data_IF_324431333259
#
_entry.id   IF_324431333259
#
_cell.length_a   1.000
_cell.length_b   1.000
_cell.length_c   1.000
_cell.angle_alpha   90.00
_cell.angle_beta   90.00
_cell.angle_gamma   90.00
#
_symmetry.space_group_name_H-M   'P 1'
#
loop_
_entity.id
_entity.type
_entity.pdbx_description
1 polymer ?
#
# COMPACT_ATOMS: atom_id res chain seq x y z
N UNK A 1 20.24 -39.68 -12.03
CA UNK A 1 20.06 -39.00 -10.54
C UNK A 1 18.51 -38.60 -10.74
N UNK A 2 17.52 -38.87 -9.77
CA UNK A 2 16.78 -38.61 -9.45
C UNK A 2 16.10 -37.21 -8.90
N UNK A 3 15.70 -36.23 -9.46
CA UNK A 3 15.05 -35.08 -9.23
C UNK A 3 14.63 -35.10 -7.44
N UNK A 4 15.40 -34.34 -6.63
CA UNK A 4 15.26 -33.80 -5.23
C UNK A 4 13.99 -33.69 -4.68
N UNK A 5 13.54 -34.26 -3.72
CA UNK A 5 12.03 -33.72 -3.45
C UNK A 5 12.14 -32.65 -2.96
N UNK A 6 11.29 -31.66 -3.22
CA UNK A 6 10.84 -30.48 -2.51
C UNK A 6 9.86 -30.81 -1.33
N UNK A 7 10.59 -30.81 -0.19
CA UNK A 7 10.16 -30.90 1.06
C UNK A 7 9.13 -30.11 1.21
N UNK A 8 7.74 -31.10 0.92
CA UNK A 8 6.22 -30.55 1.95
C UNK A 8 6.28 -30.23 3.02
N UNK A 9 6.79 -29.21 3.79
CA UNK A 9 6.49 -28.80 5.12
C UNK A 9 4.59 -29.20 5.42
N UNK A 10 5.30 -30.58 6.08
CA UNK A 10 3.76 -30.81 6.42
C UNK A 10 2.51 -29.73 7.22
N UNK A 11 1.58 -30.02 6.98
CA UNK A 11 0.33 -28.18 7.18
C UNK A 11 0.22 -28.85 8.50
N UNK A 12 0.43 -27.92 9.22
CA UNK A 12 0.60 -28.18 10.96
C UNK A 12 -1.37 -28.87 11.03
N UNK A 13 -1.61 -29.82 11.68
CA UNK A 13 -2.66 -30.51 11.83
C UNK A 13 -3.69 -29.73 12.37
N UNK A 14 -4.46 -29.38 11.90
CA UNK A 14 -6.02 -28.71 12.61
C UNK A 14 -6.40 -29.72 13.55
N UNK A 15 -6.33 -28.73 14.90
CA UNK A 15 -7.21 -29.51 15.76
C UNK A 15 -8.85 -29.72 15.41
N UNK A 16 -9.75 -30.53 16.19
CA UNK A 16 -10.76 -30.50 15.63
C UNK A 16 -11.55 -29.64 16.57
N UNK A 17 -12.70 -29.58 16.17
CA UNK A 17 -13.50 -28.58 17.08
C UNK A 17 -13.61 -29.20 18.29
N UNK A 18 -14.18 -28.43 19.43
CA UNK A 18 -14.84 -29.07 20.72
C UNK A 18 -16.07 -29.94 20.44
N UNK A 19 -16.32 -31.37 21.19
CA UNK A 19 -17.43 -31.28 20.73
C UNK A 19 -18.70 -30.85 21.26
N UNK A 20 -20.16 -30.56 20.84
CA UNK A 20 -21.38 -30.09 21.02
C UNK A 20 -21.61 -31.37 22.68
N UNK A 21 -22.24 -30.31 23.35
CA UNK A 21 -23.01 -31.01 24.67
C UNK A 21 -24.27 -31.05 24.58
N UNK A 22 -24.77 -30.29 23.92
CA UNK A 22 -26.42 -29.83 23.50
C UNK A 22 -26.93 -28.72 24.62
N UNK A 23 -25.37 -27.82 25.24
CA UNK A 23 -26.27 -26.84 25.88
C UNK A 23 -25.90 -25.42 25.34
N UNK A 24 -26.56 -25.16 24.56
CA UNK A 24 -25.85 -24.04 23.66
C UNK A 24 -25.28 -22.95 24.16
N UNK A 25 -25.41 -22.39 25.04
CA UNK A 25 -24.66 -21.85 26.35
C UNK A 25 -22.91 -21.70 26.39
N UNK A 26 -23.27 -23.24 26.70
CA UNK A 26 -21.68 -23.85 27.05
C UNK A 26 -21.07 -24.39 25.84
N UNK A 27 -21.71 -24.87 24.52
CA UNK A 27 -21.12 -25.07 23.47
C UNK A 27 -20.43 -23.80 22.95
N UNK A 28 -21.50 -22.54 22.61
CA UNK A 28 -20.51 -21.07 22.08
C UNK A 28 -19.21 -20.94 22.96
N UNK A 29 -19.33 -21.04 24.52
CA UNK A 29 -18.46 -20.54 25.34
C UNK A 29 -17.05 -21.40 25.10
N UNK A 30 -16.97 -22.83 24.84
CA UNK A 30 -16.40 -23.97 24.20
C UNK A 30 -15.97 -23.18 23.13
N UNK A 31 -16.42 -23.05 21.98
CA UNK A 31 -16.01 -22.85 20.61
C UNK A 31 -14.84 -21.57 20.59
N UNK A 32 -15.45 -20.16 21.36
CA UNK A 32 -14.92 -19.21 21.60
C UNK A 32 -13.50 -19.34 22.20
N UNK A 33 -13.58 -19.98 23.46
CA UNK A 33 -12.01 -20.42 24.07
C UNK A 33 -11.33 -21.26 22.99
N UNK A 34 -12.13 -22.29 22.11
CA UNK A 34 -10.98 -23.07 21.45
C UNK A 34 -10.55 -21.97 20.26
N UNK A 35 -11.68 -20.90 19.74
CA UNK A 35 -10.68 -19.82 18.68
C UNK A 35 -9.73 -19.31 18.98
N UNK A 36 -10.11 -18.53 20.62
CA UNK A 36 -8.99 -18.29 21.17
C UNK A 36 -7.71 -18.46 21.30
N UNK A 37 -7.49 -20.05 21.55
CA UNK A 37 -6.33 -20.77 21.55
C UNK A 37 -6.06 -20.69 20.18
N UNK A 38 -6.41 -21.34 19.21
CA UNK A 38 -6.36 -21.43 17.84
C UNK A 38 -5.51 -20.20 17.46
N UNK A 39 -6.38 -19.17 17.75
CA UNK A 39 -5.61 -17.54 17.08
C UNK A 39 -4.25 -17.38 18.10
N UNK A 40 -4.15 -17.81 18.98
CA UNK A 40 -2.98 -17.60 19.98
C UNK A 40 -1.79 -18.42 19.52
N UNK A 41 -2.39 -19.89 18.81
CA UNK A 41 -1.29 -21.24 18.73
C UNK A 41 -0.58 -20.63 16.92
N UNK A 42 -1.52 -19.97 16.13
CA UNK A 42 -1.19 -19.05 14.80
C UNK A 42 -0.23 -17.99 15.28
N UNK A 43 -0.53 -17.32 16.29
CA UNK A 43 0.59 -16.68 16.10
C UNK A 43 1.73 -16.60 16.94
N UNK A 44 1.96 -17.66 18.00
CA UNK A 44 3.07 -17.87 18.01
C UNK A 44 3.82 -18.64 16.94
N UNK A 45 2.93 -19.56 16.13
CA UNK A 45 3.49 -20.40 14.90
C UNK A 45 4.03 -18.73 14.06
N UNK A 46 3.08 -17.90 13.90
CA UNK A 46 4.07 -17.06 12.77
C UNK A 46 5.10 -16.09 13.51
N UNK A 47 5.18 -16.25 14.53
CA UNK A 47 6.47 -15.58 15.48
C UNK A 47 7.10 -16.38 15.39
N UNK A 48 7.29 -17.43 15.20
CA UNK A 48 8.49 -18.89 14.90
C UNK A 48 9.35 -18.36 13.77
N UNK A 49 8.19 -18.69 12.89
CA UNK A 49 8.54 -18.69 11.38
C UNK A 49 9.20 -16.93 11.47
N UNK A 50 8.66 -16.23 11.81
CA UNK A 50 9.51 -14.92 11.81
C UNK A 50 10.75 -14.62 11.97
N UNK A 51 11.05 -15.30 13.25
CA UNK A 51 12.36 -15.68 14.10
C UNK A 51 12.59 -16.30 12.84
N UNK A 52 12.99 -17.64 12.94
CA UNK A 52 13.40 -18.21 11.37
C UNK A 52 13.60 -17.55 10.28
N UNK A 53 13.09 -17.14 9.56
CA UNK A 53 13.55 -15.94 8.42
C UNK A 53 13.78 -15.01 8.61
N UNK A 54 13.98 -14.02 10.04
CA UNK A 54 14.97 -12.99 10.50
C UNK A 54 16.50 -13.89 10.77
N UNK A 55 16.60 -15.41 11.42
CA UNK A 55 17.80 -15.87 11.30
C UNK A 55 18.55 -16.13 10.07
N UNK A 56 17.79 -16.66 8.90
CA UNK A 56 17.66 -16.90 7.64
C UNK A 56 18.55 -15.65 6.85
N UNK A 57 17.79 -14.64 6.78
CA UNK A 57 18.32 -13.44 6.30
C UNK A 57 19.49 -12.28 7.00
N UNK A 58 19.67 -12.51 7.76
CA UNK A 58 20.37 -11.59 8.92
C UNK A 58 19.93 -10.19 9.30
N UNK A 59 18.49 -10.56 9.26
CA UNK A 59 17.19 -9.27 10.02
C UNK A 59 17.75 -9.11 11.00
N UNK A 60 18.14 -7.73 11.54
CA UNK A 60 17.51 -7.05 12.85
C UNK A 60 16.30 -7.04 13.64
N UNK A 61 16.63 -7.85 15.02
CA UNK A 61 15.57 -8.07 15.90
C UNK A 61 14.63 -7.01 15.18
N UNK A 62 12.81 -7.47 15.98
CA UNK A 62 11.59 -7.13 15.97
C UNK A 62 11.84 -5.48 16.20
N UNK A 63 11.68 -4.05 15.80
CA UNK A 63 11.61 -3.04 16.83
C UNK A 63 11.09 -2.98 17.55
N UNK A 64 11.41 -2.59 18.85
CA UNK A 64 10.74 -2.70 19.79
C UNK A 64 9.55 -1.55 19.84
N UNK A 65 8.30 -2.30 20.65
CA UNK A 65 6.79 -1.18 20.48
C UNK A 65 7.28 -0.13 20.15
N UNK A 66 6.43 0.75 19.18
CA UNK A 66 7.00 2.00 19.26
C UNK A 66 5.43 2.77 19.41
N UNK A 67 5.65 3.35 20.70
CA UNK A 67 4.69 4.51 20.72
C UNK A 67 4.54 6.17 20.12
N UNK A 68 3.74 6.33 20.22
CA UNK A 68 3.85 8.22 19.47
C UNK A 68 3.20 8.75 20.40
N UNK A 69 2.95 10.42 20.44
CA UNK A 69 1.79 11.09 21.46
C UNK A 69 0.80 10.58 21.21
N UNK A 70 -0.21 9.71 20.48
CA UNK A 70 -1.60 9.62 20.25
C UNK A 70 -1.54 8.15 20.90
N UNK A 71 -0.40 7.55 21.59
CA UNK A 71 -0.40 6.19 22.21
C UNK A 71 0.16 5.12 21.05
N UNK A 72 0.13 4.02 21.19
CA UNK A 72 0.56 3.00 20.49
C UNK A 72 -0.29 3.07 19.25
N UNK A 73 0.83 2.42 18.17
CA UNK A 73 0.64 2.64 16.95
C UNK A 73 -0.79 1.73 16.50
N UNK A 74 -1.82 2.61 15.83
CA UNK A 74 -2.86 2.01 15.39
C UNK A 74 -2.39 0.45 14.39
N UNK A 75 -3.19 0.06 14.85
CA UNK A 75 -3.30 -1.96 14.52
C UNK A 75 -4.13 -1.38 13.28
N UNK A 76 -3.48 -2.13 11.92
CA UNK A 76 -3.86 -2.41 10.73
C UNK A 76 -5.58 -2.96 10.31
N UNK A 77 -5.61 -3.87 11.68
CA UNK A 77 -6.73 -5.02 11.48
C UNK A 77 -8.45 -3.73 11.35
N UNK A 78 -8.77 -3.70 10.17
CA UNK A 78 -10.41 -3.43 9.84
C UNK A 78 -11.01 -3.38 10.74
N UNK A 79 -11.55 -2.31 11.64
CA UNK A 79 -12.75 -2.28 12.52
C UNK A 79 -13.61 -0.94 12.15
N UNK A 80 -14.89 -1.36 11.92
CA UNK A 80 -15.82 -0.34 11.54
C UNK A 80 -16.00 0.67 12.47
N UNK A 81 -15.96 0.62 13.78
CA UNK A 81 -16.06 1.78 14.82
C UNK A 81 -15.55 2.25 15.04
N UNK A 82 -13.75 2.04 14.65
CA UNK A 82 -12.72 3.17 14.62
C UNK A 82 -12.86 3.91 13.13
N UNK A 83 -12.91 5.26 13.16
CA UNK A 83 -12.89 5.81 12.22
C UNK A 83 -11.23 5.57 11.27
N UNK A 84 -10.16 5.32 11.56
CA UNK A 84 -8.57 4.91 11.92
C UNK A 84 -8.77 3.58 11.21
N UNK A 85 -9.31 3.22 11.56
CA UNK A 85 -9.63 1.64 11.01
C UNK A 85 -10.80 0.84 10.10
N UNK A 86 -11.36 2.24 9.78
CA UNK A 86 -12.49 1.68 8.51
C UNK A 86 -11.77 1.47 6.99
N UNK A 87 -10.60 1.54 6.75
CA UNK A 87 -9.53 1.67 5.72
C UNK A 87 -8.51 1.20 6.11
N UNK A 88 -7.55 0.38 5.04
CA UNK A 88 -5.96 0.03 5.25
C UNK A 88 -5.44 1.31 4.72
N UNK A 89 -4.54 2.00 5.85
CA UNK A 89 -3.95 3.21 5.68
C UNK A 89 -2.26 2.76 5.31
N UNK A 90 -2.00 2.62 3.87
CA UNK A 90 -0.83 2.14 3.62
C UNK A 90 0.24 3.53 3.50
N UNK A 91 1.76 3.06 4.77
CA UNK A 91 2.97 4.04 3.99
C UNK A 91 3.42 4.22 3.11
N UNK A 92 3.08 4.75 2.06
CA UNK A 92 4.10 5.36 1.09
C UNK A 92 5.64 5.17 1.61
N UNK A 93 6.65 3.83 1.10
CA UNK A 93 8.08 4.20 1.62
C UNK A 93 8.94 3.90 0.08
N UNK A 94 10.02 4.56 0.39
CA UNK A 94 11.16 4.85 -0.37
C UNK A 94 12.25 3.96 -0.10
N UNK A 95 12.25 3.20 1.12
CA UNK A 95 13.10 2.30 1.54
C UNK A 95 12.56 1.30 1.65
N UNK A 96 12.74 0.02 0.51
CA UNK A 96 12.03 -1.34 0.93
C UNK A 96 12.35 -2.41 1.78
N UNK A 97 13.54 -2.08 2.04
CA UNK A 97 14.45 -2.51 3.45
C UNK A 97 13.77 -2.59 4.60
N UNK A 98 12.33 -1.52 4.95
CA UNK A 98 11.36 -1.88 5.90
C UNK A 98 10.46 -2.84 6.10
N UNK A 99 10.24 -3.66 4.79
CA UNK A 99 9.47 -4.49 4.84
C UNK A 99 9.92 -6.00 5.73
N UNK A 100 11.33 -5.42 6.72
CA UNK A 100 12.21 -6.42 7.13
C UNK A 100 11.69 -6.51 8.84
N UNK A 101 10.92 -5.66 9.09
CA UNK A 101 10.70 -4.61 10.16
C UNK A 101 9.01 -3.67 10.70
N UNK A 102 8.26 -3.65 9.41
CA UNK A 102 7.61 -2.84 9.54
C UNK A 102 6.10 -2.94 10.29
N UNK A 103 5.73 -2.28 11.09
CA UNK A 103 4.43 -3.16 12.19
C UNK A 103 3.15 -2.65 11.49
N UNK A 104 3.62 -1.68 10.03
CA UNK A 104 1.85 -1.37 9.35
C UNK A 104 2.34 -1.69 7.88
N UNK A 105 1.38 -1.19 7.17
CA UNK A 105 0.94 -2.08 6.06
C UNK A 105 1.92 -1.11 5.10
N UNK A 106 2.89 -1.77 4.15
CA UNK A 106 3.69 -0.38 3.25
C UNK A 106 3.30 -0.52 1.88
N UNK A 107 3.47 0.93 1.05
CA UNK A 107 3.33 1.45 -0.34
C UNK A 107 4.64 1.17 -1.20
N UNK A 108 5.08 0.74 -1.63
CA UNK A 108 6.23 0.37 -2.20
C UNK A 108 6.37 0.45 -3.78
N UNK A 109 7.30 1.59 -3.87
CA UNK A 109 7.35 1.13 -5.88
C UNK A 109 8.35 0.54 -6.53
N UNK A 110 7.85 -0.09 -7.79
CA UNK A 110 9.00 -0.87 -8.45
C UNK A 110 9.70 -0.50 -8.45
N UNK A 111 10.14 1.06 -9.12
CA UNK A 111 11.24 1.27 -9.36
C UNK A 111 12.19 1.96 -8.15
N UNK A 112 12.03 1.48 -6.81
CA UNK A 112 12.74 1.20 -5.61
C UNK A 112 13.09 -0.04 -5.52
N UNK A 113 12.43 -1.14 -5.44
CA UNK A 113 12.80 -2.60 -5.26
C UNK A 113 13.38 -3.12 -6.51
N UNK A 114 13.22 -2.60 -8.01
CA UNK A 114 14.01 -2.99 -8.47
C UNK A 114 15.89 -2.44 -8.66
N UNK A 115 15.84 -1.45 -7.78
CA UNK A 115 16.98 -1.40 -6.96
C UNK A 115 18.47 -2.41 -6.64
N UNK A 116 17.29 -3.25 -6.15
CA UNK A 116 17.94 -4.57 -5.41
C UNK A 116 18.31 -5.38 -6.10
N UNK A 117 19.56 -5.74 -6.72
CA UNK A 117 20.11 -7.02 -7.75
C UNK A 117 20.51 -8.03 -7.21
N UNK A 118 20.81 -7.77 -6.11
CA UNK A 118 21.40 -9.32 -5.50
C UNK A 118 20.61 -9.46 -3.99
N UNK A 119 20.10 -10.79 -3.73
CA UNK A 119 19.67 -10.97 -2.45
C UNK A 119 20.98 -11.08 -1.78
N UNK A 120 20.70 -10.69 -0.37
CA UNK A 120 21.79 -10.33 0.87
C UNK A 120 21.08 -9.21 2.07
N UNK A 121 22.09 -9.10 2.98
CA UNK A 121 21.31 -8.73 4.27
C UNK A 121 20.55 -7.21 4.10
N UNK A 122 20.02 -6.64 3.08
CA UNK A 122 19.41 -5.59 2.62
C UNK A 122 18.58 -5.62 2.09
N UNK A 123 18.46 -6.96 1.50
CA UNK A 123 17.29 -7.49 0.49
C UNK A 123 15.81 -7.08 1.48
N UNK A 124 14.91 -6.60 0.67
CA UNK A 124 13.50 -6.93 1.51
C UNK A 124 12.53 -7.74 1.49
N UNK A 125 12.40 -8.31 2.65
CA UNK A 125 11.66 -9.43 2.99
C UNK A 125 10.48 -8.98 3.50
N UNK A 126 9.26 -9.63 3.46
CA UNK A 126 7.67 -9.13 3.66
C UNK A 126 8.14 -9.88 4.98
N UNK A 127 7.58 -9.34 6.54
CA UNK A 127 7.95 -9.72 7.43
C UNK A 127 6.43 -9.75 8.70
N UNK A 128 5.55 -10.42 7.89
CA UNK A 128 4.23 -10.57 8.70
C UNK A 128 3.25 -9.54 8.09
N UNK A 129 3.63 -8.18 7.94
CA UNK A 129 2.51 -7.17 7.36
C UNK A 129 2.42 -7.02 5.73
N UNK A 130 1.17 -6.10 5.78
CA UNK A 130 0.88 -6.68 3.90
C UNK A 130 1.71 -5.19 3.33
N UNK A 131 2.12 -5.48 2.22
CA UNK A 131 2.32 -4.60 1.40
C UNK A 131 1.69 -4.41 0.11
N UNK A 132 1.84 -3.44 -0.72
CA UNK A 132 1.08 -3.31 -2.40
C UNK A 132 2.03 -2.46 -3.22
N UNK A 133 2.31 -2.66 -4.43
CA UNK A 133 3.46 -2.45 -5.30
C UNK A 133 2.60 -1.28 -6.36
N UNK A 134 3.28 -0.01 -6.04
CA UNK A 134 2.70 1.15 -6.94
C UNK A 134 3.68 0.93 -8.33
N UNK A 135 3.49 1.24 -9.24
CA UNK A 135 3.69 1.23 -10.45
C UNK A 135 5.27 2.37 -11.02
N UNK A 136 4.83 3.15 -9.99
CA UNK A 136 5.77 4.84 -10.07
C UNK A 136 5.26 5.43 -11.21
N UNK A 137 4.12 5.33 -11.75
CA UNK A 137 3.58 5.72 -13.04
C UNK A 137 3.65 7.34 -12.73
N UNK A 138 3.61 7.63 -11.70
CA UNK A 138 3.58 9.97 -11.77
C UNK A 138 4.96 10.77 -11.71
N UNK A 139 6.16 9.16 -11.17
CA UNK A 139 7.40 9.59 -11.41
C UNK A 139 7.52 9.42 -12.28
N UNK A 140 7.50 8.41 -13.16
CA UNK A 140 8.23 7.66 -14.80
C UNK A 140 7.32 8.75 -15.46
N UNK A 141 6.33 9.22 -15.43
CA UNK A 141 5.67 10.54 -17.05
C UNK A 141 5.46 11.72 -16.39
N UNK A 142 6.10 12.06 -15.32
CA UNK A 142 6.38 13.52 -15.58
C UNK A 142 7.96 14.10 -16.14
N UNK A 143 7.90 15.10 -16.04
CA UNK A 143 8.99 16.07 -16.54
C UNK A 143 10.41 15.35 -15.98
N UNK A 144 10.31 15.23 -14.95
CA UNK A 144 11.59 14.39 -13.56
C UNK A 144 11.73 13.18 -14.55
N UNK A 145 10.86 11.95 -14.64
CA UNK A 145 11.27 10.84 -15.43
C UNK A 145 12.13 10.55 -16.15
N UNK A 146 12.59 9.28 -16.30
CA UNK A 146 13.48 9.10 -17.25
C UNK A 146 13.05 8.12 -18.40
N UNK A 147 12.67 8.62 -19.49
CA UNK A 147 12.13 7.49 -21.10
C UNK A 147 13.19 6.24 -21.09
N UNK A 148 12.67 5.37 -21.32
CA UNK A 148 13.61 4.09 -22.12
C UNK A 148 12.84 3.59 -23.58
N UNK A 149 13.96 3.95 -24.14
CA UNK A 149 13.53 3.65 -26.05
C UNK A 149 11.99 4.90 -26.22
N UNK A 150 11.35 4.56 -27.22
CA UNK A 150 9.99 5.29 -27.76
C UNK A 150 9.10 5.29 -26.62
N UNK A 151 9.10 4.78 -25.22
CA UNK A 151 8.05 4.46 -24.54
C UNK A 151 8.19 5.51 -23.47
N UNK A 152 7.13 6.44 -22.71
CA UNK A 152 7.58 7.60 -22.05
C UNK A 152 8.04 6.87 -20.28
N UNK A 153 7.73 5.27 -21.03
CA UNK A 153 7.83 4.70 -19.36
C UNK A 153 8.93 4.03 -19.52
N UNK A 154 9.87 3.92 -18.29
CA UNK A 154 10.90 3.70 -17.68
C UNK A 154 11.13 1.99 -18.09
N UNK A 155 10.02 0.93 -18.01
CA UNK A 155 9.59 -0.56 -18.44
C UNK A 155 8.76 -0.54 -19.56
N UNK A 156 9.07 -1.87 -20.40
CA UNK A 156 8.31 -2.28 -21.08
C UNK A 156 6.84 -3.18 -20.26
N UNK A 157 6.13 -3.55 -20.57
CA UNK A 157 4.82 -3.95 -19.78
C UNK A 157 5.11 -5.17 -19.18
N UNK A 158 5.73 -6.28 -20.18
CA UNK A 158 6.84 -7.69 -19.79
C UNK A 158 7.83 -7.36 -18.76
N UNK A 159 8.80 -6.64 -18.25
CA UNK A 159 9.70 -6.25 -17.97
C UNK A 159 9.21 -6.06 -16.31
N UNK A 160 8.21 -5.23 -16.85
CA UNK A 160 7.58 -4.36 -15.31
C UNK A 160 6.44 -6.26 -14.38
N UNK A 161 5.89 -6.41 -15.50
CA UNK A 161 5.46 -7.92 -15.02
C UNK A 161 6.14 -9.13 -14.29
N UNK A 162 7.38 -8.81 -14.96
CA UNK A 162 8.41 -9.99 -14.69
C UNK A 162 9.06 -9.55 -13.43
N UNK A 163 9.48 -8.38 -13.21
CA UNK A 163 10.13 -7.67 -12.10
C UNK A 163 8.82 -7.65 -10.70
N UNK A 164 7.22 -7.77 -11.28
CA UNK A 164 6.68 -7.93 -9.90
C UNK A 164 6.35 -9.07 -9.69
N UNK A 165 6.54 -10.56 -10.48
CA UNK A 165 6.41 -11.75 -10.50
C UNK A 165 7.88 -12.11 -9.12
N UNK A 166 9.17 -11.49 -9.74
CA UNK A 166 9.99 -11.45 -8.98
C UNK A 166 10.20 -10.89 -7.52
N UNK A 167 9.03 -9.93 -7.28
CA UNK A 167 9.18 -9.11 -6.13
C UNK A 167 7.87 -10.45 -4.98
N UNK A 168 7.45 -10.65 -5.66
CA UNK A 168 6.25 -11.99 -5.04
C UNK A 168 7.21 -12.47 -4.81
N UNK A 169 7.91 -13.24 -5.45
CA UNK A 169 8.52 -14.72 -5.03
C UNK A 169 9.38 -14.19 -4.29
N UNK A 170 10.64 -13.21 -4.48
CA UNK A 170 11.39 -13.47 -3.55
C UNK A 170 11.17 -12.31 -2.50
N UNK A 171 10.44 -11.60 -2.01
CA UNK A 171 9.99 -10.46 -0.95
C UNK A 171 8.66 -10.92 -0.32
N UNK A 172 8.06 -11.96 -0.84
CA UNK A 172 6.81 -12.23 -0.07
C UNK A 172 5.32 -11.61 -1.20
N UNK A 173 4.05 -12.09 -1.58
CA UNK A 173 2.84 -11.82 -2.31
C UNK A 173 2.81 -10.33 -1.37
N UNK A 174 2.40 -9.58 -2.21
CA UNK A 174 1.60 -8.33 -2.08
C UNK A 174 0.12 -8.54 -2.25
N UNK A 175 -0.38 -7.32 -1.45
CA UNK A 175 -1.72 -7.28 -1.45
C UNK A 175 -2.31 -6.97 -2.55
N UNK A 176 -2.10 -6.08 -3.77
CA UNK A 176 -2.47 -6.23 -4.84
C UNK A 176 -1.36 -5.34 -5.82
N UNK A 177 -1.08 -5.07 -6.81
CA UNK A 177 -0.21 -4.97 -7.97
C UNK A 177 -0.85 -3.37 -8.41
N UNK A 178 -0.75 -2.43 -8.62
CA UNK A 178 -1.03 -1.48 -9.71
C UNK A 178 -0.02 -1.25 -11.06
N UNK A 179 -1.35 -1.75 -11.95
CA UNK A 179 -0.63 -1.61 -13.60
C UNK A 179 0.35 -0.34 -13.97
N UNK A 180 0.80 0.02 -14.88
CA UNK A 180 1.11 0.49 -15.02
C UNK A 180 0.53 1.51 -16.37
N UNK A 181 -0.31 2.47 -15.03
CA UNK A 181 -1.54 3.03 -15.35
C UNK A 181 -0.75 4.75 -16.03
N UNK A 182 -1.59 5.61 -16.84
CA UNK A 182 -1.29 6.94 -17.07
C UNK A 182 -2.41 8.27 -16.39
N UNK A 183 -1.64 8.78 -15.75
CA UNK A 183 -2.28 9.51 -14.67
C UNK A 183 -2.44 10.88 -15.25
N UNK A 184 -4.05 11.37 -15.65
CA UNK A 184 -3.97 12.22 -16.53
C UNK A 184 -3.52 14.22 -15.56
N UNK A 185 -2.86 13.74 -14.38
CA UNK A 185 -2.63 15.44 -14.11
C UNK A 185 -1.77 16.61 -15.18
N UNK A 186 -2.12 18.04 -14.74
CA UNK A 186 -1.78 18.48 -16.58
C UNK A 186 0.31 18.41 -16.37
N UNK A 187 0.67 18.47 -15.48
CA UNK A 187 2.02 17.80 -15.97
C UNK A 187 2.36 16.84 -16.83
N UNK A 188 1.57 15.63 -16.38
CA UNK A 188 2.27 14.61 -17.38
C UNK A 188 1.31 14.54 -18.42
N UNK A 189 0.31 15.14 -19.07
CA UNK A 189 -0.39 15.18 -19.92
C UNK A 189 0.14 16.20 -21.40
N UNK A 190 0.80 17.25 -20.58
CA UNK A 190 1.77 18.34 -20.91
C UNK A 190 2.78 17.37 -21.83
N UNK A 191 3.96 16.57 -20.99
CA UNK A 191 5.12 16.10 -21.23
C UNK A 191 4.39 14.83 -22.58
N UNK A 192 3.42 14.58 -22.30
CA UNK A 192 3.48 13.27 -23.11
C UNK A 192 2.51 13.78 -24.22
N UNK A 193 2.20 14.86 -24.72
CA UNK A 193 1.02 15.33 -25.59
C UNK A 193 -0.28 14.48 -25.51
N UNK A 194 -0.69 13.57 -24.92
CA UNK A 194 -2.04 13.19 -24.54
C UNK A 194 -3.01 13.81 -24.19
N UNK A 195 -4.72 13.22 -24.74
CA UNK A 195 -5.67 13.57 -24.16
C UNK A 195 -6.01 12.61 -22.93
N UNK A 196 -7.35 12.86 -21.84
CA UNK A 196 -7.07 11.85 -21.25
C UNK A 196 -7.98 10.56 -21.25
N UNK A 197 -8.23 10.22 -22.62
CA UNK A 197 -8.86 9.37 -23.48
C UNK A 197 -7.87 8.34 -23.56
N UNK A 198 -6.86 9.01 -24.22
CA UNK A 198 -5.66 8.14 -24.43
C UNK A 198 -5.06 7.76 -23.40
N UNK A 199 -4.96 8.14 -22.58
CA UNK A 199 -4.45 7.75 -20.95
C UNK A 199 -5.08 6.76 -20.27
N UNK A 200 -6.85 7.02 -20.07
CA UNK A 200 -7.87 5.80 -19.62
C UNK A 200 -7.24 4.53 -20.92
N UNK A 201 -7.33 4.69 -22.14
CA UNK A 201 -7.37 3.86 -22.88
C UNK A 201 -6.29 2.58 -22.37
N UNK A 202 -4.59 3.47 -22.49
CA UNK A 202 -3.53 3.15 -22.34
C UNK A 202 -3.12 2.36 -20.46
N UNK A 203 -4.53 2.81 -19.94
CA UNK A 203 -4.08 2.52 -18.42
C UNK A 203 -5.20 0.79 -18.78
N UNK A 204 -6.32 0.95 -19.34
CA UNK A 204 -6.68 0.13 -19.54
C UNK A 204 -6.07 -1.18 -20.41
N UNK A 205 -5.39 -0.78 -21.37
CA UNK A 205 -4.87 -1.88 -22.25
C UNK A 205 -3.47 -3.02 -21.73
N UNK A 206 -3.14 -2.15 -20.75
CA UNK A 206 -1.94 -2.30 -19.74
C UNK A 206 -2.22 -3.57 -18.47
N UNK A 207 -3.60 -2.79 -18.28
CA UNK A 207 -4.27 -3.53 -17.13
C UNK A 207 -4.62 -4.79 -17.84
N UNK A 208 -5.13 -5.00 -18.54
CA UNK A 208 -5.72 -6.26 -19.16
C UNK A 208 -4.60 -6.77 -19.62
N UNK A 209 -3.21 -6.46 -20.44
CA UNK A 209 -2.31 -7.51 -20.48
C UNK A 209 -1.94 -7.62 -19.14
N UNK A 210 -1.73 -7.68 -18.42
CA UNK A 210 -0.69 -7.92 -17.13
C UNK A 210 -1.99 -8.93 -16.62
N UNK A 211 -2.94 -8.58 -16.31
CA UNK A 211 -4.01 -9.58 -15.70
C UNK A 211 -3.98 -10.95 -16.81
N UNK A 212 -3.37 -10.74 -17.84
CA UNK A 212 -3.59 -11.66 -18.57
C UNK A 212 -2.20 -12.91 -19.01
N UNK A 213 -1.23 -12.14 -19.03
CA UNK A 213 0.26 -12.85 -19.10
C UNK A 213 0.95 -12.73 -17.72
N UNK A 214 0.53 -11.93 -16.54
CA UNK A 214 0.39 -12.03 -15.02
C UNK A 214 -0.45 -12.59 -14.33
N UNK A 215 -0.98 -13.41 -14.92
CA UNK A 215 -2.50 -13.78 -14.15
C UNK A 215 -2.31 -13.96 -12.40
N UNK A 216 -1.34 -14.55 -12.37
CA UNK A 216 -1.16 -15.57 -11.31
C UNK A 216 -0.69 -14.08 -9.99
N UNK A 217 -0.77 -12.84 -10.54
CA UNK A 217 -0.53 -11.40 -9.73
C UNK A 217 -1.87 -10.46 -9.39
N UNK A 218 -1.67 -10.35 -8.22
CA UNK A 218 -2.79 -9.48 -7.92
C UNK A 218 -3.36 -7.86 -8.37
N UNK A 219 -3.40 -8.25 -9.47
CA UNK A 219 -3.36 -6.82 -10.35
C UNK A 219 -4.89 -6.27 -10.24
N UNK A 220 -4.97 -4.87 -9.76
CA UNK A 220 -5.96 -4.01 -9.53
C UNK A 220 -6.60 -3.17 -10.89
N UNK A 221 -8.02 -3.02 -11.39
CA UNK A 221 -7.88 -1.51 -11.93
C UNK A 221 -7.83 -0.33 -11.62
N UNK A 222 -7.15 0.58 -12.34
CA UNK A 222 -7.16 2.00 -12.16
C UNK A 222 -7.96 3.11 -13.08
N UNK A 223 -8.65 3.68 -12.43
CA UNK A 223 -9.14 4.54 -12.91
C UNK A 223 -8.86 5.96 -13.12
N UNK A 224 -9.05 6.71 -14.25
CA UNK A 224 -8.09 7.67 -14.56
C UNK A 224 -9.01 9.18 -15.30
N UNK A 225 -9.10 10.16 -15.11
CA UNK A 225 -9.66 10.88 -15.28
C UNK A 225 -9.20 12.46 -14.81
N UNK A 226 -9.55 13.46 -15.22
CA UNK A 226 -9.18 15.30 -14.65
C UNK A 226 -10.95 15.75 -14.26
N UNK A 227 -11.96 15.49 -14.94
CA UNK A 227 -12.61 16.19 -14.52
C UNK A 227 -13.92 14.60 -14.09
N UNK A 228 -15.05 15.32 -13.41
CA UNK A 228 -16.00 13.90 -13.37
C UNK A 228 -16.00 12.98 -13.80
N UNK A 229 -17.14 13.82 -15.19
CA UNK A 229 -17.29 12.96 -16.34
C UNK A 229 -16.66 11.76 -16.86
N UNK A 230 -15.41 12.45 -17.19
CA UNK A 230 -13.69 11.48 -17.76
C UNK A 230 -13.51 10.40 -17.00
N UNK A 231 -13.94 10.43 -15.30
CA UNK A 231 -13.67 9.08 -14.78
C UNK A 231 -14.87 8.04 -14.46
N UNK A 232 -16.41 8.59 -15.06
CA UNK A 232 -17.48 7.85 -15.21
C UNK A 232 -17.02 7.09 -16.83
N UNK A 233 -16.46 7.65 -17.67
CA UNK A 233 -16.50 7.18 -19.16
C UNK A 233 -15.29 6.29 -19.01
N UNK A 234 -14.31 6.41 -17.99
CA UNK A 234 -13.40 5.27 -17.89
C UNK A 234 -14.02 3.80 -17.25
N UNK A 235 -14.93 4.20 -16.12
CA UNK A 235 -15.55 3.49 -15.50
C UNK A 235 -16.56 2.23 -16.37
N UNK A 236 -16.85 3.07 -17.52
CA UNK A 236 -17.48 2.77 -18.48
C UNK A 236 -17.19 1.80 -19.94
N UNK A 237 -15.56 2.32 -19.82
CA UNK A 237 -14.80 1.46 -20.49
C UNK A 237 -14.08 0.17 -20.25
N UNK A 238 -14.13 0.29 -19.05
CA UNK A 238 -13.63 -1.06 -18.07
C UNK A 238 -14.97 -2.28 -18.14
N UNK A 239 -16.17 -1.30 -17.85
CA UNK A 239 -17.40 -2.59 -18.27
C UNK A 239 -17.39 -2.90 -19.80
N UNK A 240 -16.82 -2.28 -20.79
CA UNK A 240 -17.11 -2.30 -22.21
C UNK A 240 -15.98 -3.32 -22.18
N UNK A 241 -14.93 -3.31 -21.21
CA UNK A 241 -14.12 -4.31 -21.91
C UNK A 241 -14.05 -5.88 -21.21
N UNK A 242 -15.69 -5.94 -20.28
CA UNK A 242 -15.62 -7.36 -19.75
C UNK A 242 -15.14 -7.06 -18.34
N UNK A 243 -15.22 -5.89 -17.63
CA UNK A 243 -14.23 -6.11 -16.41
C UNK A 243 -15.09 -5.56 -15.37
N UNK A 244 -15.45 -6.17 -14.22
CA UNK A 244 -16.08 -5.83 -13.18
C UNK A 244 -15.93 -5.59 -12.24
N UNK A 245 -16.09 -4.20 -11.86
CA UNK A 245 -15.21 -3.18 -11.23
C UNK A 245 -15.75 -3.03 -9.49
N UNK A 246 -17.33 -3.61 -9.08
CA UNK A 246 -17.66 -4.37 -8.00
C UNK A 246 -17.39 -5.05 -7.55
N UNK A 247 -17.00 -6.57 -8.76
CA UNK A 247 -16.47 -7.41 -8.23
C UNK A 247 -14.97 -7.25 -7.73
N UNK A 248 -14.29 -6.52 -8.12
CA UNK A 248 -13.02 -6.04 -7.96
C UNK A 248 -12.54 -5.69 -6.73
N UNK A 249 -11.69 -7.16 -6.26
CA UNK A 249 -10.75 -6.82 -5.02
C UNK A 249 -10.69 -5.59 -4.55
N UNK A 250 -10.24 -4.69 -5.45
CA UNK A 250 -10.16 -2.88 -5.05
C UNK A 250 -9.63 -2.79 -6.66
N UNK A 251 -10.31 -1.10 -6.29
CA UNK A 251 -10.34 -0.45 -7.95
C UNK A 251 -9.86 0.92 -7.33
N UNK A 252 -8.25 0.90 -8.09
CA UNK A 252 -7.68 1.99 -7.82
C UNK A 252 -8.27 3.40 -8.43
N UNK A 253 -7.93 4.46 -7.68
CA UNK A 253 -8.54 6.04 -8.40
C UNK A 253 -6.95 6.81 -8.19
N UNK A 254 -6.91 7.10 -9.33
CA UNK A 254 -5.76 8.07 -10.30
C UNK A 254 -5.70 9.14 -9.67
N UNK A 255 -4.69 10.25 -10.18
CA UNK A 255 -5.21 11.51 -10.37
C UNK A 255 -5.63 12.46 -9.49
N UNK A 256 -5.85 11.81 -8.14
CA UNK A 256 -6.72 12.60 -7.29
C UNK A 256 -5.26 13.42 -6.08
N UNK A 257 -3.89 13.39 -6.19
CA UNK A 257 -3.50 13.69 -5.23
C UNK A 257 -3.13 14.91 -5.36
N UNK A 258 -2.83 16.05 -6.44
CA UNK A 258 -2.74 17.27 -6.90
C UNK A 258 -3.40 18.41 -6.87
N UNK A 259 -5.11 17.78 -6.60
CA UNK A 259 -5.89 18.93 -7.18
C UNK A 259 -6.20 19.64 -6.02
N UNK A 260 -6.83 21.40 -6.91
CA UNK A 260 -6.99 21.94 -5.76
C UNK A 260 -8.60 22.35 -5.72
N UNK A 261 -9.34 21.81 -6.29
CA UNK A 261 -11.09 21.72 -6.14
C UNK A 261 -11.31 20.44 -5.26
N UNK A 262 -11.86 20.44 -4.13
CA UNK A 262 -12.17 19.18 -3.62
C UNK A 262 -13.72 18.97 -3.90
N UNK A 263 -14.69 20.11 -3.97
CA UNK A 263 -16.01 19.17 -4.12
C UNK A 263 -16.34 18.71 -5.30
N UNK A 264 -15.75 18.36 -6.06
CA UNK A 264 -15.59 17.91 -7.52
C UNK A 264 -15.84 16.28 -7.76
N UNK A 265 -14.75 15.86 -6.69
CA UNK A 265 -13.88 14.54 -6.30
C UNK A 265 -14.76 14.06 -5.90
N UNK A 266 -15.07 14.62 -4.51
CA UNK A 266 -15.85 13.91 -3.28
C UNK A 266 -16.85 13.02 -4.10
N UNK A 267 -17.73 13.90 -4.86
CA UNK A 267 -19.33 13.68 -6.11
C UNK A 267 -18.68 12.10 -6.51
N UNK A 268 -17.73 11.79 -7.10
CA UNK A 268 -17.09 11.07 -7.82
C UNK A 268 -16.84 10.21 -7.02
N UNK A 269 -16.50 10.06 -5.88
CA UNK A 269 -15.91 9.35 -4.91
C UNK A 269 -16.97 8.68 -4.35
N UNK A 270 -18.09 9.86 -3.89
CA UNK A 270 -19.44 8.91 -3.36
C UNK A 270 -20.18 8.12 -4.40
N UNK A 271 -20.26 8.24 -5.97
CA UNK A 271 -20.57 7.58 -7.01
C UNK A 271 -19.96 6.14 -6.71
N UNK A 272 -18.50 6.03 -7.01
CA UNK A 272 -18.08 4.90 -6.64
C UNK A 272 -18.42 4.07 -5.86
N UNK A 273 -18.45 4.59 -4.52
CA UNK A 273 -18.62 4.23 -3.00
C UNK A 273 -20.26 3.40 -3.44
N UNK A 274 -20.98 4.39 -4.30
CA UNK A 274 -22.53 3.70 -4.26
C UNK A 274 -22.81 2.21 -5.31
N UNK A 275 -22.15 2.45 -5.81
CA UNK A 275 -21.60 1.89 -6.89
C UNK A 275 -20.81 0.16 -5.90
N UNK A 276 -20.54 0.51 -5.11
CA UNK A 276 -19.16 -0.57 -4.25
C UNK A 276 -18.21 -0.72 -4.52
N UNK A 277 -18.03 -0.11 -4.91
CA UNK A 277 -16.20 -0.41 -5.54
C UNK A 277 -15.42 0.22 -4.51
N UNK A 278 -14.63 -0.94 -4.00
CA UNK A 278 -13.73 -0.87 -3.01
C UNK A 278 -12.54 -0.15 -3.45
N UNK A 279 -12.46 1.20 -3.39
CA UNK A 279 -11.41 1.89 -3.59
C UNK A 279 -10.70 1.98 -2.99
N UNK A 280 -8.55 2.17 -3.82
CA UNK A 280 -7.82 2.41 -3.08
C UNK A 280 -7.23 3.93 -3.87
N UNK A 281 -7.24 4.70 -2.54
CA UNK A 281 -7.01 6.12 -3.40
C UNK A 281 -5.38 5.93 -3.13
N UNK A 282 -5.05 6.43 -4.63
CA UNK A 282 -3.36 7.14 -4.75
C UNK A 282 -2.97 8.32 -4.08
N UNK A 283 -2.52 8.37 -2.72
CA UNK A 283 -1.85 9.49 -2.54
C UNK A 283 -2.66 10.72 -1.95
N UNK A 284 -3.57 10.11 -1.63
CA UNK A 284 -4.66 11.09 -1.08
C UNK A 284 -4.51 12.48 -0.02
N UNK A 285 -4.75 13.44 -0.68
CA UNK A 285 -4.18 14.71 0.39
C UNK A 285 -4.23 14.28 1.72
N UNK A 286 -3.71 14.05 2.85
CA UNK A 286 -4.26 14.30 4.03
C UNK A 286 -5.28 14.90 4.74
N UNK A 287 -5.30 16.43 4.42
CA UNK A 287 -6.62 17.06 4.67
C UNK A 287 -7.97 17.15 4.23
N UNK A 288 -7.77 16.10 3.13
CA UNK A 288 -9.40 15.33 2.18
C UNK A 288 -9.91 13.95 3.05
N UNK A 289 -8.56 13.46 3.30
CA UNK A 289 -8.79 12.24 4.20
C UNK A 289 -10.06 12.05 5.48
N UNK A 290 -10.12 13.05 6.31
CA UNK A 290 -11.06 12.88 7.05
C UNK A 290 -12.72 13.49 6.55
N UNK A 291 -12.77 13.90 5.37
CA UNK A 291 -13.78 13.68 4.74
C UNK A 291 -14.44 12.61 3.38
N UNK A 292 -13.47 12.39 3.14
CA UNK A 292 -13.52 11.08 2.23
C UNK A 292 -13.12 9.85 2.51
N UNK A 293 -12.26 9.55 3.37
CA UNK A 293 -11.70 8.90 3.85
C UNK A 293 -12.39 7.52 4.39
N UNK A 294 -13.53 7.64 4.58
CA UNK A 294 -14.97 6.26 4.92
C UNK A 294 -15.36 5.53 3.36
N UNK A 295 -15.09 6.40 2.05
CA UNK A 295 -15.68 5.69 1.40
C UNK A 295 -14.22 5.16 0.89
N UNK A 296 -13.21 4.53 0.95
CA UNK A 296 -12.16 4.12 0.58
C UNK A 296 -12.39 2.99 1.26
N UNK A 297 -11.94 1.78 0.74
CA UNK A 297 -11.38 0.33 1.45
C UNK A 297 -9.70 0.50 1.29
N UNK A 298 -9.12 1.45 0.94
CA UNK A 298 -7.50 1.93 1.76
C UNK A 298 -7.01 2.87 0.90
N UNK A 299 -6.14 3.63 0.94
CA UNK A 299 -5.38 4.47 0.66
C UNK A 299 -3.55 4.82 0.98
N UNK A 300 -3.16 5.23 0.18
CA UNK A 300 -1.36 5.28 0.48
C UNK A 300 -1.16 7.07 0.80
N UNK A 301 -0.11 7.17 1.06
CA UNK A 301 0.76 8.33 1.16
C UNK A 301 2.18 8.77 1.49
N UNK A 302 2.98 8.93 0.54
CA UNK A 302 4.57 9.24 1.22
C UNK A 302 4.82 10.80 1.55
N UNK A 303 3.91 11.40 1.63
CA UNK A 303 3.86 12.97 2.39
C UNK A 303 4.78 12.98 3.25
N UNK A 304 5.19 12.65 4.19
CA UNK A 304 5.88 12.48 5.31
C UNK A 304 6.96 12.88 4.95
N UNK A 305 7.60 12.73 4.15
CA UNK A 305 9.24 12.65 3.57
C UNK A 305 9.41 14.12 2.92
N UNK A 306 8.12 14.31 2.02
CA UNK A 306 8.45 15.62 1.59
C UNK A 306 8.05 16.83 2.75
N UNK A 307 7.25 16.47 3.31
CA UNK A 307 7.19 17.17 4.42
C UNK A 307 8.30 17.34 5.23
N UNK A 308 9.11 16.77 5.77
CA UNK A 308 10.13 16.78 6.54
C UNK A 308 11.53 17.36 5.80
N UNK A 309 11.23 17.05 4.78
CA UNK A 309 12.30 17.70 3.56
C UNK A 309 11.72 19.27 3.58
N UNK A 310 11.06 19.43 3.16
CA UNK A 310 10.57 20.83 3.46
C UNK A 310 10.66 21.77 4.24
N UNK A 311 10.25 21.35 5.53
CA UNK A 311 9.91 21.89 6.82
C UNK A 311 11.00 21.37 7.81
N UNK A 312 12.15 21.27 7.03
CA UNK A 312 13.15 20.94 7.53
C UNK A 312 13.08 19.98 9.06
N UNK A 313 12.01 19.07 9.52
CA UNK A 313 11.61 18.20 10.33
C UNK A 313 12.63 17.46 10.80
N UNK A 314 13.35 17.39 12.04
CA UNK A 314 14.08 16.59 12.08
C UNK A 314 13.44 16.34 14.24
N UNK A 315 13.05 15.03 14.80
CA UNK A 315 12.99 14.50 15.99
C UNK A 315 14.13 15.17 16.80
N UNK A 316 13.46 15.67 17.80
CA UNK A 316 14.95 15.85 19.17
C UNK A 316 16.43 14.36 18.90
N UNK A 317 15.20 13.18 18.67
CA UNK A 317 15.97 11.89 19.18
C UNK A 317 16.83 12.02 18.25
N UNK A 318 16.89 12.33 16.90
CA UNK A 318 17.45 11.71 15.29
C UNK A 318 18.94 12.51 15.20
N UNK A 319 19.64 11.49 14.70
CA UNK A 319 21.35 12.21 14.76
C UNK A 319 21.53 12.21 12.47
N UNK A 320 20.03 12.11 12.19
CA UNK A 320 20.97 11.83 10.80
C UNK A 320 21.43 12.79 10.24
N UNK A 321 22.65 12.21 9.16
CA UNK A 321 23.64 12.89 8.74
C UNK A 321 23.59 12.80 7.21
N UNK A 322 23.59 14.22 6.42
CA UNK A 322 23.69 13.84 4.76
C UNK A 322 25.01 13.11 4.47
N UNK A 323 25.14 13.03 2.92
CA UNK A 323 26.22 13.39 2.37
C UNK A 323 27.37 14.33 2.74
N UNK A 324 27.04 15.19 3.06
CA UNK A 324 28.26 15.89 3.53
C UNK A 324 28.83 15.67 4.97
N UNK A 325 28.50 15.02 5.81
CA UNK A 325 28.25 14.81 7.62
C UNK A 325 27.51 15.71 8.05
N UNK A 326 26.84 16.86 7.87
CA UNK A 326 26.05 17.78 8.90
C UNK A 326 24.52 16.68 8.93
N UNK A 327 24.20 17.37 10.50
CA UNK A 327 23.09 16.90 10.54
C UNK A 327 21.57 17.12 9.13
N UNK A 328 21.20 16.60 9.51
CA UNK A 328 19.80 16.48 8.13
C UNK A 328 18.87 16.06 8.99
N UNK A 329 17.46 16.12 7.90
CA UNK A 329 16.19 16.40 8.34
C UNK A 329 15.64 14.56 8.64
N UNK A 330 14.36 14.63 8.80
CA UNK A 330 13.65 13.01 8.80
C UNK A 330 13.18 12.70 7.65
N UNK A 331 13.54 12.96 6.25
CA UNK A 331 12.62 12.86 4.85
C UNK A 331 13.01 11.46 5.05
N UNK A 332 14.07 10.73 5.36
CA UNK A 332 14.45 9.54 5.06
C UNK A 332 14.35 8.40 6.63
N UNK A 333 13.77 8.81 7.37
CA UNK A 333 13.35 8.42 9.12
C UNK A 333 12.57 7.16 9.32
N UNK A 334 12.72 6.17 9.21
CA UNK A 334 10.95 5.24 9.42
C UNK A 334 9.99 5.73 10.62
N UNK A 335 11.11 6.19 11.77
CA UNK A 335 10.04 6.60 13.38
C UNK A 335 9.26 8.13 12.93
N UNK A 336 10.10 9.07 11.80
CA UNK A 336 8.99 9.97 11.48
C UNK A 336 8.09 9.67 10.60
N UNK A 337 8.04 8.69 9.72
CA UNK A 337 6.97 8.12 9.09
C UNK A 337 6.07 7.55 10.08
N UNK A 338 6.44 6.53 11.14
CA UNK A 338 5.38 6.15 11.99
C UNK A 338 4.54 7.57 12.57
N UNK A 339 5.09 8.26 13.44
CA UNK A 339 4.89 9.42 13.73
C UNK A 339 3.74 9.64 12.93
N UNK A 340 4.14 10.30 11.61
CA UNK A 340 2.90 10.88 11.06
C UNK A 340 1.85 10.20 10.40
N UNK A 341 2.44 9.24 10.11
CA UNK A 341 0.86 8.52 10.00
C UNK A 341 0.02 8.30 10.92
N UNK A 342 0.58 8.06 12.00
CA UNK A 342 -0.30 7.95 13.43
C UNK A 342 -1.12 9.54 13.39
N UNK A 343 -0.18 10.92 12.84
CA UNK A 343 -1.55 11.88 12.70
C UNK A 343 -2.35 12.06 11.92
N UNK A 344 -1.95 11.20 10.97
CA UNK A 344 -2.71 11.31 9.10
C UNK A 344 -4.28 10.62 10.16
N UNK A 345 -3.80 9.18 11.18
CA UNK A 345 -5.23 8.47 11.53
C UNK A 345 -5.60 9.01 12.53
N UNK A 346 -5.30 9.37 13.29
CA UNK A 346 -5.68 10.48 14.70
C UNK A 346 -6.86 11.90 13.91
N UNK A 347 -6.42 12.42 12.71
CA UNK A 347 -7.07 13.15 12.03
C UNK A 347 -8.80 12.35 11.55
N UNK A 348 -8.80 11.36 11.03
CA UNK A 348 -9.71 10.43 10.90
C UNK A 348 -10.62 10.27 12.04
N UNK A 349 -9.70 10.20 13.37
CA UNK A 349 -10.82 9.69 14.81
C UNK A 349 -11.70 11.10 15.13
N UNK A 350 -10.64 12.29 15.02
CA UNK A 350 -11.41 13.76 15.01
C UNK A 350 -12.10 14.20 14.37
N UNK A 351 -12.06 14.07 13.38
CA UNK A 351 -12.62 14.95 11.78
C UNK A 351 -11.92 15.92 11.49
N UNK A 352 -11.10 16.08 12.26
CA UNK A 352 -10.12 17.63 11.92
C UNK A 352 -9.02 16.98 10.62
N UNK A 353 -8.40 18.09 10.00
CA UNK A 353 -7.54 17.77 8.95
C UNK A 353 -6.30 17.95 9.91
N UNK A 354 -5.71 17.32 9.70
CA UNK A 354 -4.34 17.02 10.29
C UNK A 354 -3.59 18.30 9.98
N UNK A 355 -3.11 18.97 10.43
CA UNK A 355 -2.02 20.33 10.69
C UNK A 355 -1.06 19.49 9.63
N UNK A 356 -0.22 20.10 8.70
CA UNK A 356 0.98 20.34 7.67
C UNK A 356 2.04 20.74 9.01
N UNK A 357 2.00 21.77 10.04
CA UNK A 357 3.48 22.20 10.33
C UNK A 357 3.17 22.59 11.65
N UNK A 358 2.38 21.72 12.71
CA UNK A 358 2.58 21.59 13.95
C UNK A 358 3.09 20.57 14.45
N UNK A 359 3.95 20.58 14.51
CA UNK A 359 4.70 20.12 16.09
C UNK A 359 4.72 20.97 16.60
N UNK A 360 4.05 21.54 17.82
CA UNK A 360 4.12 22.24 18.56
C UNK A 360 5.48 21.02 19.95
N UNK A 361 6.71 21.83 19.52
CA UNK A 361 7.80 21.08 20.58
C UNK A 361 7.08 21.41 21.71
N UNK A 362 6.77 20.18 22.61
CA UNK A 362 6.74 19.92 24.66
C UNK A 362 7.99 18.56 23.93
#
# INVERSE_FOLDING_TARGET
MSPAAVGVLDRPHRPGLPPETGDEAADLAAFLAWEADEREASRAAAAEYHRELRRKYGLRPEPATMSTEWGELTNPTIDRDDPARRLTYYLGAHHPSWLNYSPVPLFISAASLARYRTTGDRWPVRMGMTWALDSGAFTALTPAGIAKGDAPWWQHPDEYGGMATRFAEEVGPPDFCAPQDWPCEPPVRERTGMTVREHQQLTLDNFLYLREEFYFLPWIPVLQGWEADEYLEHAEMYEAAGVDLAAAYRVGVGSICRRGHVPSIVRVIEQFASRGYRMHGFGVKVTALPLIGHLFASADSMAWSDTARRDRIRLPECTHRSKSGELSDCRNCFRWALRWRERVLESLRSGRPARSSQLALF
#
